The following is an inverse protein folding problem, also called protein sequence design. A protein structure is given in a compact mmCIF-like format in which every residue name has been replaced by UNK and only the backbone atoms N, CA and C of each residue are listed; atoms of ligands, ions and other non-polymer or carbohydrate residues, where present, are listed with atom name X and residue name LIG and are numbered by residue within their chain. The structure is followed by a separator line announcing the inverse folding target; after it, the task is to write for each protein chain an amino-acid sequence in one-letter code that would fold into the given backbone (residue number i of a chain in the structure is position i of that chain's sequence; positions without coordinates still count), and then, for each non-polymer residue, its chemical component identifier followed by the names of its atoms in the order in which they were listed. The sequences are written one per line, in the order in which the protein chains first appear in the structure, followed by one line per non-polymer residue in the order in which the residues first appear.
data_IF_753096953255
#
_entry.id   IF_753096953255
#
_cell.length_a   1.000
_cell.length_b   1.000
_cell.length_c   1.000
_cell.angle_alpha   90.00
_cell.angle_beta   90.00
_cell.angle_gamma   90.00
#
_symmetry.space_group_name_H-M   'P 1'
#
loop_
_entity.id
_entity.type
_entity.pdbx_description
1 polymer ?
#
# COMPACT_ATOMS: atom_id res chain seq x y z
N UNK A 1 43.74 58.03 38.63
CA UNK A 1 43.20 56.78 39.35
C UNK A 1 42.38 56.83 38.05
N UNK A 2 42.80 55.40 36.83
CA UNK A 2 41.71 54.82 36.01
C UNK A 2 40.87 53.33 36.21
N UNK A 3 39.86 53.67 36.35
CA UNK A 3 39.17 52.16 36.13
C UNK A 3 38.90 52.04 34.92
N UNK A 4 39.51 50.55 34.57
CA UNK A 4 39.74 49.70 33.80
C UNK A 4 38.38 49.19 34.02
N UNK A 5 37.00 49.33 32.62
CA UNK A 5 36.02 49.06 32.65
C UNK A 5 36.77 47.29 32.08
N UNK A 6 36.34 46.20 32.87
CA UNK A 6 36.53 45.00 32.05
C UNK A 6 35.04 45.12 31.57
N UNK A 7 35.58 45.35 30.38
CA UNK A 7 34.38 44.35 28.84
C UNK A 7 34.09 42.94 29.62
N UNK A 8 32.79 42.60 29.88
CA UNK A 8 31.80 41.53 30.25
C UNK A 8 32.35 40.88 28.74
N UNK A 9 33.34 39.79 28.41
CA UNK A 9 33.36 38.93 27.09
C UNK A 9 32.14 37.68 27.82
N UNK A 10 31.24 38.35 27.04
CA UNK A 10 29.59 37.21 27.31
C UNK A 10 30.16 36.08 26.46
N UNK A 11 30.53 35.05 27.22
CA UNK A 11 31.21 33.67 26.44
C UNK A 11 29.74 33.64 25.55
N UNK A 12 30.12 33.63 24.32
CA UNK A 12 29.41 33.46 22.90
C UNK A 12 28.86 32.17 22.25
N UNK A 13 29.35 31.19 23.73
CA UNK A 13 28.96 29.70 23.24
C UNK A 13 27.74 29.27 23.42
N UNK A 14 27.22 29.64 23.66
CA UNK A 14 25.39 29.63 23.94
C UNK A 14 24.59 29.91 22.37
N UNK A 15 25.73 31.42 21.63
CA UNK A 15 24.93 31.57 19.90
C UNK A 15 25.66 30.47 18.98
N UNK A 16 27.24 29.82 19.38
CA UNK A 16 27.28 28.67 18.70
C UNK A 16 26.85 27.73 18.58
N UNK A 17 26.19 27.55 19.71
CA UNK A 17 25.63 26.50 20.63
C UNK A 17 23.86 26.30 19.30
N UNK A 18 23.44 27.75 19.21
CA UNK A 18 22.06 28.05 18.49
C UNK A 18 22.59 28.06 17.28
N UNK A 19 23.85 28.44 16.99
CA UNK A 19 23.89 28.40 15.26
C UNK A 19 24.10 27.24 14.65
N UNK A 20 24.38 26.16 15.69
CA UNK A 20 24.34 24.53 15.27
C UNK A 20 23.59 24.05 15.52
N UNK A 21 22.61 24.23 16.27
CA UNK A 21 21.15 23.67 15.98
C UNK A 21 20.19 23.89 15.30
N UNK A 22 20.76 25.04 14.65
CA UNK A 22 20.08 26.04 13.76
C UNK A 22 20.24 25.56 12.17
N UNK A 23 21.76 25.23 11.73
CA UNK A 23 22.27 24.32 11.08
C UNK A 23 21.72 23.14 10.89
N UNK A 24 21.83 22.05 11.89
CA UNK A 24 21.37 20.90 12.04
C UNK A 24 19.56 20.88 11.68
N UNK A 25 19.03 21.84 12.48
CA UNK A 25 17.14 21.64 11.58
C UNK A 25 17.16 22.45 10.37
N UNK A 26 18.09 23.03 9.69
CA UNK A 26 18.18 23.15 8.49
C UNK A 26 18.18 22.10 7.56
N UNK A 27 19.91 21.41 8.32
CA UNK A 27 20.00 20.03 7.34
C UNK A 27 18.50 19.11 7.47
N UNK A 28 17.90 18.76 8.91
CA UNK A 28 16.92 18.33 8.79
C UNK A 28 15.65 18.41 7.92
N UNK A 29 15.23 19.59 7.85
CA UNK A 29 14.42 20.02 7.01
C UNK A 29 14.69 19.83 5.33
N UNK A 30 15.87 20.17 5.03
CA UNK A 30 16.37 20.04 3.74
C UNK A 30 16.41 18.58 3.34
N UNK A 31 16.72 17.63 4.24
CA UNK A 31 16.54 15.61 3.88
C UNK A 31 15.32 15.52 4.20
N UNK A 32 14.04 16.14 5.09
CA UNK A 32 12.93 15.54 4.87
C UNK A 32 12.59 16.17 3.49
N UNK A 33 12.60 17.53 2.87
CA UNK A 33 12.43 17.58 1.76
C UNK A 33 12.73 16.89 0.77
N UNK A 34 14.07 16.64 0.37
CA UNK A 34 14.41 15.36 -0.30
C UNK A 34 13.78 14.35 -0.34
N UNK A 35 13.43 13.69 0.99
CA UNK A 35 13.24 12.09 1.11
C UNK A 35 11.51 12.29 0.53
N UNK A 36 11.24 13.28 1.02
CA UNK A 36 9.51 13.58 0.36
C UNK A 36 9.10 14.07 -1.25
N UNK A 37 10.60 14.06 -1.65
CA UNK A 37 10.44 14.41 -2.94
C UNK A 37 9.78 13.38 -4.21
N UNK A 38 8.97 13.67 -5.30
CA UNK A 38 8.46 12.70 -5.49
C UNK A 38 9.67 11.83 -6.25
N UNK A 39 10.58 12.19 -7.08
CA UNK A 39 12.02 11.57 -7.42
C UNK A 39 12.33 10.15 -6.59
N UNK A 40 12.72 10.51 -5.08
CA UNK A 40 12.96 9.90 -3.97
C UNK A 40 11.67 8.97 -3.93
N UNK A 41 10.65 9.18 -3.40
CA UNK A 41 9.34 8.68 -3.38
C UNK A 41 9.00 7.43 -4.50
N UNK A 42 9.07 7.80 -5.89
CA UNK A 42 9.29 6.75 -6.72
C UNK A 42 10.13 5.85 -6.79
N UNK A 43 11.38 6.24 -6.38
CA UNK A 43 12.13 4.98 -6.58
C UNK A 43 12.73 4.44 -6.03
N UNK A 44 12.25 4.53 -3.89
CA UNK A 44 12.15 3.82 -3.07
C UNK A 44 11.37 3.58 -2.29
N UNK A 45 10.57 3.91 -2.71
CA UNK A 45 8.85 3.90 -1.61
C UNK A 45 7.73 3.28 -2.13
N UNK A 46 7.52 3.77 -3.59
CA UNK A 46 6.45 3.86 -4.80
C UNK A 46 7.14 3.19 -6.16
N UNK A 47 7.57 2.47 -5.60
CA UNK A 47 8.45 1.85 -6.90
C UNK A 47 7.39 1.25 -7.71
N UNK A 48 7.07 1.10 -9.08
CA UNK A 48 6.07 -0.22 -10.05
C UNK A 48 6.54 -0.78 -10.38
N UNK A 49 7.07 -1.82 -10.09
CA UNK A 49 7.48 -2.99 -11.08
C UNK A 49 6.14 -3.73 -11.70
N UNK A 50 6.26 -4.38 -12.71
CA UNK A 50 5.14 -5.10 -13.13
C UNK A 50 4.00 -4.52 -13.85
N UNK A 51 4.43 -3.40 -14.07
CA UNK A 51 3.27 -2.06 -14.14
C UNK A 51 2.45 -2.82 -15.83
N UNK A 52 3.19 -3.35 -16.42
CA UNK A 52 2.34 -3.77 -17.78
C UNK A 52 1.15 -4.99 -17.01
N UNK A 53 1.85 -5.95 -16.73
CA UNK A 53 0.68 -7.22 -15.97
C UNK A 53 -0.55 -6.34 -15.11
N UNK A 54 0.07 -5.09 -14.18
CA UNK A 54 -0.98 -4.85 -13.65
C UNK A 54 -1.61 -4.39 -14.17
N UNK A 55 -1.35 -3.16 -14.83
CA UNK A 55 -2.34 -2.49 -16.35
C UNK A 55 -3.05 -3.39 -17.02
N UNK A 56 -2.38 -3.93 -17.50
CA UNK A 56 -3.61 -5.34 -18.75
C UNK A 56 -4.05 -5.91 -17.70
N UNK A 57 -4.05 -6.47 -16.54
CA UNK A 57 -5.06 -7.71 -16.20
C UNK A 57 -6.23 -6.58 -15.11
N UNK A 58 -5.84 -5.42 -14.28
CA UNK A 58 -6.48 -4.28 -13.56
C UNK A 58 -7.69 -4.16 -14.51
N UNK A 59 -7.40 -3.60 -16.31
CA UNK A 59 -8.04 -3.22 -17.11
C UNK A 59 -9.23 -3.79 -17.59
N UNK A 60 -8.56 -5.41 -17.92
CA UNK A 60 -9.43 -6.51 -18.61
C UNK A 60 -10.47 -6.55 -17.00
N UNK A 61 -10.47 -6.75 -15.89
CA UNK A 61 -11.50 -6.97 -14.97
C UNK A 61 -11.67 -5.28 -14.33
N UNK A 62 -11.79 -4.18 -14.79
CA UNK A 62 -11.86 -2.95 -14.56
C UNK A 62 -11.95 -2.37 -13.12
N UNK A 63 -10.65 -2.48 -12.44
CA UNK A 63 -10.16 -2.60 -11.31
C UNK A 63 -9.07 -1.29 -11.15
N UNK A 64 -9.05 -0.38 -10.57
CA UNK A 64 -7.91 0.55 -10.62
C UNK A 64 -6.68 -0.10 -10.37
N UNK A 65 -5.79 -0.07 -11.54
CA UNK A 65 -4.65 -0.16 -11.19
C UNK A 65 -3.60 0.46 -10.09
N UNK A 66 -3.69 1.29 -9.80
CA UNK A 66 -3.41 1.81 -8.46
C UNK A 66 -3.98 0.97 -7.02
N UNK A 67 -4.76 0.56 -6.92
CA UNK A 67 -5.58 0.07 -5.95
C UNK A 67 -4.30 -1.37 -5.57
N UNK A 68 -4.35 -2.13 -7.16
CA UNK A 68 -3.86 -3.35 -7.42
C UNK A 68 -2.51 -3.46 -7.32
N UNK A 69 -1.78 -2.22 -7.96
CA UNK A 69 -0.61 -1.58 -7.29
C UNK A 69 -0.08 -1.56 -5.88
N UNK A 70 -1.08 -1.08 -4.93
CA UNK A 70 -0.79 -0.80 -3.72
C UNK A 70 -1.18 -2.55 -2.91
N UNK A 71 -1.76 -3.03 -3.33
CA UNK A 71 -2.30 -4.26 -2.77
C UNK A 71 -1.15 -5.25 -2.97
N UNK A 72 0.07 -5.22 -3.84
CA UNK A 72 0.89 -6.07 -4.26
C UNK A 72 1.83 -5.57 -3.19
N UNK A 73 2.27 -3.92 -3.04
CA UNK A 73 3.25 -3.58 -2.43
C UNK A 73 2.73 -3.87 -0.90
N UNK A 74 1.78 -3.75 -0.19
CA UNK A 74 1.31 -4.65 1.04
C UNK A 74 1.36 -5.55 1.31
N UNK A 75 1.16 -6.74 0.07
CA UNK A 75 1.12 -7.80 0.60
C UNK A 75 2.35 -8.71 0.24
N UNK A 76 3.63 -8.52 -0.62
CA UNK A 76 4.71 -8.89 -0.58
C UNK A 76 5.72 -8.01 -0.71
N UNK A 77 5.67 -6.67 -0.87
CA UNK A 77 6.89 -5.53 -1.75
C UNK A 77 6.84 -6.11 -2.65
N UNK A 78 6.17 -6.33 -3.69
CA UNK A 78 6.63 -6.81 -5.25
C UNK A 78 7.73 -8.19 -4.80
N UNK A 79 7.72 -8.81 -3.96
CA UNK A 79 8.26 -9.99 -4.24
C UNK A 79 7.80 -11.16 -4.64
N UNK A 80 7.92 -11.98 -5.59
CA UNK A 80 7.50 -12.90 -6.50
C UNK A 80 7.42 -14.16 -5.79
N UNK A 81 8.87 -14.44 -4.58
CA UNK A 81 8.84 -15.65 -4.49
C UNK A 81 8.45 -15.25 -2.34
N UNK A 82 7.78 -14.23 -2.76
CA UNK A 82 7.04 -14.40 -0.84
C UNK A 82 6.29 -15.28 -0.99
N UNK A 83 6.44 -15.90 0.48
CA UNK A 83 5.45 -16.57 1.13
C UNK A 83 5.08 -16.83 2.20
N UNK A 84 4.27 -16.31 2.71
CA UNK A 84 3.35 -16.24 3.86
C UNK A 84 3.85 -17.50 5.31
N UNK A 85 3.70 -17.22 6.52
CA UNK A 85 3.06 -17.91 7.37
C UNK A 85 2.17 -18.92 7.00
N UNK A 86 1.27 -18.22 6.88
CA UNK A 86 0.08 -19.14 6.38
C UNK A 86 -0.06 -19.75 5.14
N UNK A 87 0.96 -19.94 4.10
CA UNK A 87 1.07 -20.50 2.75
C UNK A 87 0.52 -19.55 2.05
N UNK A 88 0.39 -17.99 2.11
CA UNK A 88 0.10 -17.37 0.69
C UNK A 88 1.12 -17.46 -0.16
N UNK A 89 1.27 -17.31 -1.24
CA UNK A 89 2.34 -17.22 -2.20
C UNK A 89 2.62 -15.68 -3.48
N UNK A 90 3.35 -15.56 -3.65
CA UNK A 90 3.67 -14.71 -4.96
C UNK A 90 3.17 -13.08 -4.59
N UNK A 91 3.18 -12.55 -5.74
CA UNK A 91 2.42 -11.06 -5.60
C UNK A 91 1.74 -10.35 -4.90
N UNK A 92 0.31 -11.08 -4.72
CA UNK A 92 -1.09 -10.33 -4.35
C UNK A 92 -1.20 -11.62 -3.41
N UNK A 93 0.17 -12.41 -2.74
CA UNK A 93 -0.46 -13.03 -1.72
C UNK A 93 -1.51 -13.88 -1.78
N UNK A 94 -1.73 -14.97 -2.52
CA UNK A 94 -2.55 -15.78 -2.95
C UNK A 94 -2.83 -17.00 -2.51
N UNK A 95 -3.49 -17.78 -1.63
CA UNK A 95 -4.10 -18.64 -0.70
C UNK A 95 -4.11 -20.03 -1.63
N UNK A 96 -3.44 -21.36 -1.90
CA UNK A 96 -3.40 -22.38 -2.50
C UNK A 96 -4.97 -22.51 -2.62
N UNK A 97 -5.70 -23.06 -2.10
CA UNK A 97 -7.06 -23.14 -2.17
C UNK A 97 -8.09 -21.85 -2.80
N UNK A 98 -7.63 -20.62 -2.48
CA UNK A 98 -8.35 -19.52 -3.06
C UNK A 98 -7.82 -19.53 -5.01
N UNK A 99 -6.64 -19.70 -4.52
CA UNK A 99 -5.90 -19.72 -6.09
C UNK A 99 -7.09 -21.08 -7.08
N UNK A 100 -6.83 -22.09 -6.22
CA UNK A 100 -7.71 -23.46 -7.33
C UNK A 100 -8.91 -22.70 -7.30
N UNK A 101 -9.40 -21.77 -6.48
CA UNK A 101 -11.23 -21.42 -7.09
C UNK A 101 -11.22 -20.59 -7.87
N UNK A 102 -10.36 -19.93 -7.63
CA UNK A 102 -10.58 -18.72 -8.75
C UNK A 102 -10.34 -19.17 -10.23
N UNK A 103 -9.09 -19.64 -10.38
CA UNK A 103 -8.77 -20.87 -11.53
C UNK A 103 -9.96 -21.42 -12.03
N UNK A 104 -10.45 -22.19 -11.71
CA UNK A 104 -11.86 -23.12 -11.49
C UNK A 104 -13.04 -22.14 -11.83
N UNK A 105 -13.34 -20.70 -11.60
CA UNK A 105 -14.23 -19.97 -12.07
C UNK A 105 -13.99 -19.16 -13.12
N UNK A 106 -12.64 -19.08 -13.81
CA UNK A 106 -11.61 -18.41 -14.64
C UNK A 106 -12.34 -19.62 -15.58
N UNK A 107 -12.30 -20.59 -15.55
CA UNK A 107 -12.41 -21.69 -16.64
C UNK A 107 -11.13 -21.89 -17.07
N UNK A 108 -10.10 -22.01 -16.10
CA UNK A 108 -8.76 -22.63 -16.25
C UNK A 108 -8.73 -24.19 -16.34
N UNK A 109 -7.72 -24.93 -17.42
CA UNK A 109 -7.81 -26.29 -17.47
C UNK A 109 -6.96 -26.93 -15.82
N UNK A 110 -5.98 -25.99 -15.66
CA UNK A 110 -5.01 -26.30 -14.70
C UNK A 110 -4.30 -25.19 -13.47
N UNK A 111 -5.04 -25.88 -12.41
CA UNK A 111 -4.56 -24.41 -11.32
C UNK A 111 -2.71 -25.01 -11.08
N UNK A 112 -1.71 -24.40 -11.11
CA UNK A 112 -0.54 -24.45 -10.90
C UNK A 112 -0.02 -24.07 -9.54
N UNK A 113 -0.05 -24.03 -8.91
CA UNK A 113 0.57 -23.78 -7.51
C UNK A 113 1.82 -22.49 -7.38
N UNK A 114 3.08 -23.66 -8.22
CA UNK A 114 4.04 -22.62 -8.58
C UNK A 114 4.28 -21.98 -9.76
N UNK A 115 2.82 -21.69 -10.53
CA UNK A 115 2.74 -20.72 -11.22
C UNK A 115 2.27 -19.10 -10.67
N UNK A 116 2.11 -19.58 -8.99
CA UNK A 116 1.42 -18.44 -8.13
C UNK A 116 2.52 -17.46 -8.20
N UNK A 117 4.10 -17.82 -8.31
CA UNK A 117 4.99 -17.24 -8.19
C UNK A 117 5.63 -16.39 -10.13
N UNK A 118 4.99 -16.58 -10.56
CA UNK A 118 4.57 -16.17 -11.60
C UNK A 118 4.29 -14.82 -12.12
N UNK A 119 4.75 -13.34 -11.97
CA UNK A 119 4.08 -12.29 -11.76
C UNK A 119 2.78 -12.13 -12.72
N UNK A 120 2.66 -12.67 -14.06
CA UNK A 120 1.90 -12.56 -14.72
C UNK A 120 0.42 -13.49 -14.37
N UNK A 121 0.97 -14.47 -14.08
CA UNK A 121 -0.24 -15.21 -13.17
C UNK A 121 -0.55 -14.81 -11.93
N UNK A 122 0.31 -14.96 -11.40
CA UNK A 122 -0.30 -14.13 -10.22
C UNK A 122 -1.11 -12.91 -10.03
N UNK A 123 -0.79 -11.88 -10.40
CA UNK A 123 -1.52 -10.66 -10.87
C UNK A 123 -2.93 -10.77 -11.86
N UNK A 124 -2.76 -11.55 -12.75
CA UNK A 124 -4.01 -12.01 -13.58
C UNK A 124 -5.22 -12.62 -12.50
N UNK A 125 -4.90 -13.72 -11.64
CA UNK A 125 -6.05 -14.23 -10.36
C UNK A 125 -6.20 -12.93 -9.63
N UNK A 126 -5.49 -12.22 -9.08
CA UNK A 126 -5.48 -11.41 -7.89
C UNK A 126 -6.55 -10.21 -8.35
N UNK A 127 -6.24 -9.93 -10.13
CA UNK A 127 -7.31 -8.99 -10.22
C UNK A 127 -8.46 -9.68 -10.66
N UNK A 128 -8.63 -10.70 -10.56
CA UNK A 128 -9.94 -11.23 -11.22
C UNK A 128 -10.61 -11.72 -10.15
N UNK A 129 -10.00 -11.48 -8.73
CA UNK A 129 -10.61 -12.04 -7.76
C UNK A 129 -11.13 -10.58 -7.05
N UNK A 130 -9.84 -9.91 -7.13
CA UNK A 130 -10.32 -7.94 -7.10
C UNK A 130 -11.72 -7.70 -7.85
N UNK A 131 -12.13 -8.21 -8.74
CA UNK A 131 -13.13 -7.60 -9.71
C UNK A 131 -14.07 -8.78 -9.10
N UNK A 132 -14.22 -9.82 -8.61
CA UNK A 132 -15.69 -9.87 -8.01
C UNK A 132 -15.73 -10.04 -6.52
N UNK A 133 -14.23 -9.26 -5.66
CA UNK A 133 -14.53 -8.34 -4.74
C UNK A 133 -15.64 -6.92 -5.08
N UNK A 134 -15.16 -6.37 -5.79
CA UNK A 134 -15.50 -4.78 -6.43
C UNK A 134 -17.48 -4.83 -6.44
N UNK A 135 -17.71 -6.67 -7.34
CA UNK A 135 -19.16 -6.29 -7.89
C UNK A 135 -19.75 -6.97 -6.38
N UNK A 136 -19.49 -7.81 -5.47
CA UNK A 136 -19.65 -8.23 -4.07
C UNK A 136 -20.10 -7.40 -3.32
N UNK A 137 -19.38 -6.28 -2.61
CA UNK A 137 -19.25 -5.42 -2.27
C UNK A 137 -19.28 -3.94 -2.99
N UNK A 138 -20.20 -4.22 -4.09
CA UNK A 138 -20.55 -2.86 -4.04
C UNK A 138 -19.93 -1.52 -4.68
N UNK A 139 -18.39 -2.22 -5.48
CA UNK A 139 -17.56 -0.95 -5.10
C UNK A 139 -17.23 -0.05 -3.84
N UNK A 140 -17.33 -0.62 -3.14
CA UNK A 140 -16.98 -0.27 -1.57
C UNK A 140 -15.47 -0.81 -1.17
N UNK A 141 -14.69 0.21 -1.81
CA UNK A 141 -12.70 -0.46 -1.12
C UNK A 141 -12.45 -0.92 0.33
N UNK A 142 -13.43 0.12 1.07
CA UNK A 142 -13.23 -0.35 2.85
C UNK A 142 -13.75 -1.85 2.46
N UNK A 143 -14.80 -2.04 2.29
CA UNK A 143 -15.67 -3.60 2.16
C UNK A 143 -14.35 -5.09 1.49
N UNK A 144 -14.07 -4.31 0.90
CA UNK A 144 -13.22 -5.32 -0.44
C UNK A 144 -12.00 -5.60 -0.23
N UNK A 145 -10.90 -4.67 0.58
CA UNK A 145 -9.74 -4.59 1.21
C UNK A 145 -9.99 -5.60 2.41
N UNK A 146 -10.84 -5.30 3.61
CA UNK A 146 -11.63 -6.36 4.65
C UNK A 146 -11.80 -7.56 3.95
N UNK A 147 -12.36 -7.81 3.06
CA UNK A 147 -13.00 -9.10 2.90
C UNK A 147 -11.56 -9.63 1.82
N UNK A 148 -10.45 -8.62 1.27
CA UNK A 148 -9.50 -9.65 0.62
C UNK A 148 -8.12 -10.04 1.43
N UNK A 149 -8.28 -9.00 2.67
CA UNK A 149 -7.11 -9.45 4.07
C UNK A 149 -7.98 -10.75 4.75
N UNK A 150 -8.82 -10.63 5.34
CA UNK A 150 -9.84 -11.12 6.38
C UNK A 150 -10.67 -12.32 5.75
N UNK A 151 -10.83 -12.23 4.76
CA UNK A 151 -12.07 -13.10 3.79
C UNK A 151 -13.33 -12.31 3.73
N UNK A 152 -14.00 -13.06 2.76
CA UNK A 152 -15.46 -12.37 2.47
C UNK A 152 -16.15 -13.07 3.44
N UNK A 153 -16.18 -14.08 4.27
CA UNK A 153 -17.14 -14.83 4.86
C UNK A 153 -17.08 -14.29 6.57
N UNK A 154 -15.75 -13.64 6.52
CA UNK A 154 -15.68 -13.31 7.75
C UNK A 154 -16.49 -11.01 7.41
N UNK A 155 -15.93 -11.12 6.53
CA UNK A 155 -17.06 -9.29 6.09
C UNK A 155 -18.05 -9.45 6.32
N UNK A 156 -18.58 -10.33 5.81
CA UNK A 156 -20.15 -10.49 5.94
C UNK A 156 -20.80 -10.66 7.27
N UNK A 157 -20.37 -11.75 7.64
CA UNK A 157 -20.12 -12.12 8.89
C UNK A 157 -20.54 -10.33 10.56
N UNK A 158 -19.52 -9.56 10.02
CA UNK A 158 -19.17 -8.26 10.78
C UNK A 158 -19.88 -7.53 9.79
N UNK A 159 -20.26 -7.16 8.94
CA UNK A 159 -21.58 -6.44 8.32
C UNK A 159 -22.98 -6.93 9.28
N UNK A 160 -23.35 -8.02 9.08
CA UNK A 160 -24.76 -8.37 9.83
C UNK A 160 -24.45 -8.24 11.30
N UNK A 161 -23.20 -8.05 11.92
CA UNK A 161 -23.03 -8.30 13.54
C UNK A 161 -23.45 -6.60 14.03
N UNK A 162 -22.07 -5.80 13.05
CA UNK A 162 -22.27 -4.41 13.30
C UNK A 162 -23.33 -3.32 12.38
N UNK A 163 -24.54 -4.43 11.92
CA UNK A 163 -25.02 -3.59 11.34
C UNK A 163 -24.48 -2.53 10.00
N UNK A 164 -23.41 -2.72 9.47
CA UNK A 164 -22.56 -2.23 8.33
C UNK A 164 -23.54 -2.62 6.78
N UNK A 165 -23.94 -1.59 6.34
CA UNK A 165 -24.35 -1.43 4.60
C UNK A 165 -23.36 -1.30 4.10
N UNK A 166 -23.82 -1.56 2.21
CA UNK A 166 -22.31 -1.33 1.58
C UNK A 166 -21.84 0.02 1.56
N UNK A 167 -22.48 1.34 1.92
CA UNK A 167 -21.73 2.44 2.18
C UNK A 167 -20.48 2.43 3.17
N UNK A 168 -20.35 2.04 4.05
CA UNK A 168 -19.80 1.63 5.08
C UNK A 168 -18.14 2.35 5.01
N UNK A 169 -17.64 3.28 5.32
CA UNK A 169 -16.54 3.87 5.54
C UNK A 169 -15.39 4.06 6.88
N UNK A 170 -16.33 3.64 8.01
CA UNK A 170 -15.52 3.74 9.04
C UNK A 170 -14.29 3.26 9.20
N UNK A 171 -13.43 2.93 9.11
CA UNK A 171 -12.14 2.25 9.09
C UNK A 171 -11.99 1.96 10.68
N UNK A 172 -12.03 2.87 11.46
CA UNK A 172 -11.53 2.66 12.89
C UNK A 172 -12.70 1.81 13.08
N UNK A 173 -14.00 1.58 13.18
CA UNK A 173 -14.95 0.52 13.73
C UNK A 173 -14.49 -1.10 13.17
N UNK A 174 -13.61 -1.11 12.28
CA UNK A 174 -12.80 -2.94 11.66
C UNK A 174 -12.67 -2.83 13.39
N UNK A 175 -13.23 -4.50 13.84
CA UNK A 175 -12.75 -5.02 15.17
C UNK A 175 -11.43 -5.12 14.92
N UNK A 176 -11.10 -5.97 13.91
CA UNK A 176 -9.16 -6.19 14.00
C UNK A 176 -8.07 -5.62 13.55
N UNK A 177 -7.80 -5.14 14.51
CA UNK A 177 -6.36 -4.25 14.90
C UNK A 177 -5.50 -4.70 13.26
N UNK A 178 -5.07 -5.81 12.62
CA UNK A 178 -3.67 -6.23 11.95
C UNK A 178 -5.17 -5.45 10.46
N UNK A 179 -6.66 -6.00 10.25
CA UNK A 179 -7.39 -5.38 9.05
C UNK A 179 -7.22 -4.35 9.13
N UNK A 180 -7.52 -3.57 10.03
CA UNK A 180 -7.75 -2.23 10.18
C UNK A 180 -6.75 -1.17 9.63
N UNK A 181 -5.69 -1.78 9.68
CA UNK A 181 -4.08 -1.62 9.37
C UNK A 181 -3.95 -1.79 8.18
N UNK A 182 -4.10 -2.70 7.70
CA UNK A 182 -3.83 -3.17 6.68
C UNK A 182 -5.11 -2.49 5.09
N UNK A 183 -6.20 -1.87 5.77
CA UNK A 183 -7.48 -1.47 5.14
C UNK A 183 -6.81 0.06 4.89
N UNK A 184 -6.59 0.59 6.03
CA UNK A 184 -5.37 2.03 6.02
C UNK A 184 -4.30 2.49 5.04
N UNK A 185 -3.25 1.10 5.29
CA UNK A 185 -1.91 1.45 4.13
C UNK A 185 -2.77 1.08 2.86
N UNK A 186 -3.40 -0.07 2.20
CA UNK A 186 -3.70 -0.04 1.12
C UNK A 186 -4.59 0.96 0.44
N UNK A 187 -5.04 2.05 0.86
CA UNK A 187 -5.87 3.19 0.41
C UNK A 187 -5.00 4.38 0.70
N UNK A 188 -4.26 4.80 1.49
CA UNK A 188 -3.49 5.53 1.81
C UNK A 188 -2.26 4.97 -0.03
N UNK A 189 -1.58 4.46 0.46
CA UNK A 189 -1.05 4.19 -0.93
C UNK A 189 -1.03 3.90 -2.35
N UNK A 190 -2.55 3.14 -2.75
CA UNK A 190 -3.62 3.63 -3.66
C UNK A 190 -3.14 5.48 -3.52
N UNK A 191 -3.65 6.30 -3.16
CA UNK A 191 -3.61 7.98 -3.26
C UNK A 191 -2.28 7.96 -3.63
N UNK A 192 -1.47 7.68 -2.73
CA UNK A 192 0.21 7.76 -3.55
C UNK A 192 0.85 7.31 -4.99
N UNK A 193 0.24 6.17 -5.30
CA UNK A 193 0.35 5.48 -6.40
C UNK A 193 -0.47 6.24 -7.41
N UNK A 194 -1.42 6.55 -7.26
CA UNK A 194 -2.43 7.82 -8.29
C UNK A 194 -1.58 8.88 -7.90
N UNK A 195 -1.59 9.54 -7.06
CA UNK A 195 -0.84 10.76 -7.13
C UNK A 195 0.37 10.93 -8.05
N UNK A 196 1.50 10.02 -7.76
CA UNK A 196 2.82 9.73 -8.89
C UNK A 196 2.53 9.49 -10.06
N UNK A 197 1.66 8.44 -10.78
CA UNK A 197 1.62 7.47 -11.71
C UNK A 197 0.33 8.36 -13.26
N UNK A 198 -0.80 8.55 -12.18
CA UNK A 198 -1.47 9.21 -12.77
C UNK A 198 -1.49 9.84 -14.26
N UNK A 199 -0.03 11.03 -14.23
CA UNK A 199 -0.20 11.18 -15.41
C UNK A 199 1.06 10.55 -16.42
N UNK A 200 1.49 9.79 -15.57
CA UNK A 200 2.72 8.82 -16.45
C UNK A 200 1.96 7.40 -17.26
N UNK A 201 0.73 7.02 -16.77
CA UNK A 201 -0.11 6.18 -18.11
C UNK A 201 -0.73 6.94 -19.05
N UNK A 202 -0.39 6.08 -19.82
CA UNK A 202 -1.53 6.82 -21.32
C UNK A 202 -2.68 6.05 -20.99
N UNK A 203 -3.26 6.49 -21.19
CA UNK A 203 -4.98 6.59 -21.01
C UNK A 203 -5.60 5.17 -19.86
N UNK A 204 -5.26 6.68 -19.30
CA UNK A 204 -5.92 6.05 -17.68
C UNK A 204 -6.74 7.38 -17.72
#
# INVERSE_FOLDING_TARGET
MGRRKKKKFIDRWWVKFLMVAAAIFLIGEAGMKIWSSEAVQTRFVYMWPYQNEILEYSSKNKIDPFLVASVIKNESGFDTEAVSHAGAVGLMQIMPETGEWIASQMGLDHFDLEALRRPEYNVRLGCWYLGELEYEFQRNWVLMMIAYNAGRGNTRAWMQENGWNYDFNRIEDIPYPDTREYVKKVLRDRDKYYLYYKNKIKNY
#
